data_IF_835297277541
#
_entry.id   IF_835297277541
#
_cell.length_a   1.000
_cell.length_b   1.000
_cell.length_c   1.000
_cell.angle_alpha   90.00
_cell.angle_beta   90.00
_cell.angle_gamma   90.00
#
_symmetry.space_group_name_H-M   'P 1'
#
loop_
_entity.id
_entity.type
_entity.pdbx_description
1 polymer ?
#
# COMPACT_ATOMS: atom_id res chain seq x y z
N UNK A 1 35.85 -17.38 -24.46
CA UNK A 1 35.24 -17.13 -23.23
C UNK A 1 34.96 -15.68 -22.07
N UNK A 2 34.28 -15.10 -22.57
CA UNK A 2 34.88 -13.66 -22.02
C UNK A 2 33.37 -13.49 -21.34
N UNK A 3 32.84 -13.29 -19.97
CA UNK A 3 31.63 -13.27 -19.64
C UNK A 3 30.97 -11.92 -19.61
N UNK A 4 30.19 -11.25 -20.23
CA UNK A 4 30.04 -9.67 -20.13
C UNK A 4 29.54 -10.19 -18.79
N UNK A 5 29.72 -9.62 -17.58
CA UNK A 5 29.03 -9.22 -16.59
C UNK A 5 28.18 -7.66 -16.84
N UNK A 6 27.33 -7.48 -17.98
CA UNK A 6 26.02 -6.52 -17.84
C UNK A 6 25.62 -6.51 -16.27
N UNK A 7 26.30 -5.89 -14.99
CA UNK A 7 25.58 -5.71 -13.82
C UNK A 7 25.52 -4.10 -14.30
N UNK A 8 23.91 -3.77 -14.65
CA UNK A 8 23.81 -2.47 -14.99
C UNK A 8 24.02 -1.63 -13.98
N UNK A 9 24.05 -0.20 -13.58
CA UNK A 9 24.07 0.31 -12.56
C UNK A 9 23.02 0.92 -12.07
N UNK A 10 22.02 0.26 -11.62
CA UNK A 10 20.70 0.28 -11.29
C UNK A 10 21.02 1.37 -9.39
N UNK A 11 22.04 1.76 -9.23
CA UNK A 11 22.08 2.04 -8.17
C UNK A 11 22.35 3.62 -8.13
N UNK A 12 22.47 4.55 -8.82
CA UNK A 12 22.64 5.64 -9.14
C UNK A 12 21.60 6.81 -9.11
N UNK A 13 20.30 6.96 -8.60
CA UNK A 13 19.48 7.73 -8.68
C UNK A 13 19.70 9.10 -7.50
N UNK A 14 19.95 10.34 -8.07
CA UNK A 14 20.60 11.66 -7.25
C UNK A 14 19.38 11.41 -6.11
N UNK A 15 20.14 11.70 -4.73
CA UNK A 15 19.19 11.53 -3.54
C UNK A 15 17.89 12.05 -3.47
N UNK A 16 17.85 13.83 -4.10
CA UNK A 16 16.35 13.84 -4.12
C UNK A 16 15.40 13.28 -4.61
N UNK A 17 15.69 12.43 -5.87
CA UNK A 17 15.04 11.73 -6.52
C UNK A 17 14.62 10.31 -5.71
N UNK A 18 15.46 9.69 -5.13
CA UNK A 18 14.95 9.10 -3.83
C UNK A 18 14.13 9.22 -2.98
N UNK A 19 13.85 11.24 -2.58
CA UNK A 19 13.36 11.30 -1.46
C UNK A 19 12.02 11.39 -2.21
N UNK A 20 12.18 12.08 -3.19
CA UNK A 20 10.83 12.21 -3.97
C UNK A 20 9.85 10.89 -4.03
N UNK A 21 10.33 9.64 -4.68
CA UNK A 21 9.94 8.51 -4.62
C UNK A 21 9.47 7.55 -3.04
N UNK A 22 10.00 8.17 -2.76
CA UNK A 22 9.96 7.67 -1.07
C UNK A 22 8.51 8.31 -0.34
N UNK A 23 8.27 9.75 -1.04
CA UNK A 23 7.59 10.48 -0.30
C UNK A 23 6.31 9.83 -1.54
N UNK A 24 6.26 9.92 -2.70
CA UNK A 24 5.45 9.55 -3.82
C UNK A 24 4.73 8.39 -3.21
N UNK A 25 5.61 7.03 -2.81
CA UNK A 25 5.25 5.51 -2.31
C UNK A 25 4.33 6.32 -1.63
N UNK A 26 4.58 6.30 -0.10
CA UNK A 26 4.17 6.74 1.41
C UNK A 26 3.02 7.44 1.21
N UNK A 27 2.77 8.47 -0.24
CA UNK A 27 1.16 9.04 -0.26
C UNK A 27 0.92 8.05 -1.24
N UNK A 28 1.10 7.26 -1.59
CA UNK A 28 0.26 6.11 -2.84
C UNK A 28 -0.30 5.34 -1.58
N UNK A 29 0.71 4.71 -0.85
CA UNK A 29 0.42 3.80 -0.10
C UNK A 29 -0.82 4.12 1.28
N UNK A 30 -1.04 5.47 1.28
CA UNK A 30 -2.31 5.98 2.11
C UNK A 30 -3.14 6.36 1.27
N UNK A 31 -3.21 6.54 -0.02
CA UNK A 31 -4.57 6.67 -1.08
C UNK A 31 -4.70 5.20 -0.74
N UNK A 32 -4.27 4.18 -1.43
CA UNK A 32 -4.46 2.63 -1.27
C UNK A 32 -5.62 2.51 0.19
N UNK A 33 -4.98 2.90 1.14
CA UNK A 33 -5.60 2.40 2.92
C UNK A 33 -6.54 3.37 2.89
N UNK A 34 -6.50 4.56 2.18
CA UNK A 34 -7.80 5.20 2.16
C UNK A 34 -8.85 4.42 1.37
N UNK A 35 -8.80 3.95 0.17
CA UNK A 35 -9.37 3.65 -0.76
C UNK A 35 -10.29 2.40 -0.45
N UNK A 36 -9.24 1.24 0.59
CA UNK A 36 -9.61 0.27 0.99
C UNK A 36 -10.48 0.08 2.25
N UNK A 37 -10.56 1.18 2.90
CA UNK A 37 -11.03 1.50 4.57
C UNK A 37 -12.58 1.88 3.81
N UNK A 38 -12.64 2.52 2.47
CA UNK A 38 -14.07 3.27 2.12
C UNK A 38 -14.61 2.10 1.91
N UNK A 39 -13.73 0.98 0.77
CA UNK A 39 -14.55 -0.12 0.22
C UNK A 39 -15.04 -0.75 1.47
N UNK A 40 -14.37 -1.47 2.33
CA UNK A 40 -14.57 -2.15 3.04
C UNK A 40 -15.75 -1.27 4.23
N UNK A 41 -15.93 -0.68 4.43
CA UNK A 41 -16.65 0.26 5.41
C UNK A 41 -17.99 0.61 4.56
N UNK A 42 -18.42 0.30 3.21
CA UNK A 42 -19.47 0.22 2.09
C UNK A 42 -20.06 -1.19 2.15
N UNK A 43 -19.02 -2.25 2.69
CA UNK A 43 -19.54 -3.53 2.75
C UNK A 43 -20.99 -4.24 3.33
N UNK A 44 -22.05 -5.19 3.38
CA UNK A 44 -22.69 -5.50 4.35
C UNK A 44 -21.78 -6.92 5.35
N UNK A 45 -22.97 -7.15 5.91
CA UNK A 45 -22.35 -7.95 7.39
C UNK A 45 -22.37 -9.36 6.58
N UNK A 46 -22.56 -9.52 5.65
CA UNK A 46 -22.69 -11.00 4.50
C UNK A 46 -21.59 -11.03 3.68
N UNK A 47 -21.32 -9.77 3.16
CA UNK A 47 -20.45 -10.06 2.03
C UNK A 47 -18.53 -9.97 2.97
N UNK A 48 -18.58 -9.28 3.90
CA UNK A 48 -17.72 -9.42 4.78
C UNK A 48 -17.53 -10.48 4.92
N UNK A 49 -18.56 -11.51 5.58
CA UNK A 49 -18.17 -13.08 5.62
C UNK A 49 -17.81 -13.52 4.68
N UNK A 50 -18.32 -13.12 3.89
CA UNK A 50 -18.00 -14.09 2.38
C UNK A 50 -16.80 -14.31 2.38
N UNK A 51 -15.92 -13.11 2.28
CA UNK A 51 -14.53 -12.89 2.11
C UNK A 51 -14.03 -12.74 3.15
N UNK A 52 -14.43 -13.58 4.32
CA UNK A 52 -13.64 -14.26 5.75
C UNK A 52 -13.47 -13.21 6.56
N UNK A 53 -14.07 -11.83 6.56
CA UNK A 53 -14.10 -10.87 7.28
C UNK A 53 -15.11 -10.87 8.14
N UNK A 54 -14.18 -10.73 9.62
CA UNK A 54 -15.24 -10.44 10.56
C UNK A 54 -15.83 -8.88 10.73
N UNK A 55 -17.16 -8.80 11.08
CA UNK A 55 -18.04 -7.32 11.10
C UNK A 55 -16.94 -6.48 12.03
N UNK A 56 -16.63 -6.37 13.13
CA UNK A 56 -16.09 -5.24 14.33
C UNK A 56 -14.73 -5.52 13.70
N UNK A 57 -14.51 -6.29 13.14
CA UNK A 57 -12.80 -6.12 12.89
C UNK A 57 -12.75 -5.78 11.02
N UNK A 58 -13.73 -5.32 10.67
CA UNK A 58 -13.87 -4.68 9.48
C UNK A 58 -14.17 -3.31 10.03
N UNK A 59 -15.05 -2.94 11.21
CA UNK A 59 -15.41 -1.42 11.46
C UNK A 59 -14.34 -1.12 12.41
N UNK A 60 -13.33 -1.58 12.81
CA UNK A 60 -12.28 -1.19 13.73
C UNK A 60 -10.95 -1.04 12.21
N UNK A 61 -10.94 -1.67 11.24
CA UNK A 61 -10.21 -1.15 9.87
C UNK A 61 -10.69 -0.21 9.63
N UNK A 62 -11.84 0.34 9.46
CA UNK A 62 -12.23 1.28 8.45
C UNK A 62 -12.34 2.86 9.07
N UNK A 63 -12.39 2.84 10.73
CA UNK A 63 -12.24 3.66 12.05
C UNK A 63 -10.05 4.02 11.67
N UNK A 64 -9.49 3.35 11.40
CA UNK A 64 -8.21 3.61 11.49
C UNK A 64 -7.56 4.81 10.51
N UNK A 65 -6.94 5.73 10.67
CA UNK A 65 -6.57 6.86 10.02
C UNK A 65 -5.56 6.57 8.89
N UNK A 66 -5.80 7.40 7.22
CA UNK A 66 -4.76 6.57 6.81
C UNK A 66 -3.69 6.49 6.60
N UNK A 67 -2.38 7.11 7.74
CA UNK A 67 -1.22 6.91 7.62
C UNK A 67 -0.82 5.98 8.52
N UNK A 68 -1.58 5.11 9.47
CA UNK A 68 -1.49 4.21 10.21
C UNK A 68 -1.82 2.77 9.65
N UNK A 69 -1.32 1.55 9.77
CA UNK A 69 -1.23 0.13 9.47
C UNK A 69 -2.20 -0.42 11.07
#
# INVERSE_FOLDING_TARGET
MTRTDLTAPMLSLPPVSRLVFAVAHKVMTWELRRQARRGIAKLDTHLLRDIGLDPMTAAQEAQKPFWRD
#
